data_IF_171454095250
#
_entry.id   IF_171454095250
#
_cell.length_a   1.000
_cell.length_b   1.000
_cell.length_c   1.000
_cell.angle_alpha   90.00
_cell.angle_beta   90.00
_cell.angle_gamma   90.00
#
_symmetry.space_group_name_H-M   'P 1'
#
loop_
_entity.id
_entity.type
_entity.pdbx_description
1 polymer ?
#
# COMPACT_ATOMS: atom_id res chain seq x y z
N UNK A 1 0.08 -3.82 16.16
CA UNK A 1 -0.71 -4.34 14.97
C UNK A 1 -1.47 -4.83 15.24
N UNK A 2 -2.17 -5.85 16.40
CA UNK A 2 -3.24 -6.65 16.62
C UNK A 2 -4.56 -5.74 16.75
N UNK A 3 -4.48 -4.47 17.36
CA UNK A 3 -5.41 -3.42 16.93
C UNK A 3 -5.85 -3.27 15.33
N UNK A 4 -5.04 -2.67 15.13
CA UNK A 4 -5.38 -2.62 13.37
C UNK A 4 -6.21 -3.59 12.86
N UNK A 5 -5.75 -5.02 12.90
CA UNK A 5 -6.20 -6.19 12.51
C UNK A 5 -7.62 -6.28 13.04
N UNK A 6 -7.94 -6.36 14.35
CA UNK A 6 -9.44 -6.26 14.80
C UNK A 6 -10.28 -5.57 14.64
N UNK A 7 -9.54 -3.87 14.44
CA UNK A 7 -10.30 -3.23 14.14
C UNK A 7 -11.21 -3.63 12.37
N UNK A 8 -10.15 -4.24 11.30
CA UNK A 8 -10.44 -4.53 10.51
C UNK A 8 -11.58 -5.95 10.42
N UNK A 9 -11.78 -6.53 10.98
CA UNK A 9 -12.55 -7.71 11.32
C UNK A 9 -14.03 -6.83 11.51
N UNK A 10 -14.01 -6.02 12.82
CA UNK A 10 -15.23 -5.82 13.51
C UNK A 10 -15.69 -4.53 12.51
N UNK A 11 -14.87 -3.79 12.02
CA UNK A 11 -15.78 -2.81 10.93
C UNK A 11 -16.51 -3.13 10.03
N UNK A 12 -16.70 -4.27 9.43
CA UNK A 12 -17.67 -5.13 8.31
C UNK A 12 -19.26 -5.30 8.90
N UNK A 13 -18.71 -5.96 10.00
CA UNK A 13 -19.70 -6.16 11.07
C UNK A 13 -20.82 -4.90 11.57
N UNK A 14 -20.06 -3.82 11.78
CA UNK A 14 -20.22 -3.05 12.59
C UNK A 14 -21.37 -1.70 11.66
N UNK A 15 -20.52 -1.59 10.31
CA UNK A 15 -21.53 -1.24 9.14
C UNK A 15 -22.08 -2.04 8.46
N UNK A 16 -22.52 -3.39 8.06
CA UNK A 16 -23.69 -4.04 8.20
C UNK A 16 -24.28 -3.37 9.03
N UNK A 17 -24.08 -3.62 10.20
CA UNK A 17 -25.76 -2.98 11.22
C UNK A 17 -26.06 -1.86 10.97
N UNK A 18 -25.48 -0.76 10.94
CA UNK A 18 -25.79 0.73 10.68
C UNK A 18 -26.37 0.97 9.35
N UNK A 19 -25.56 0.03 8.72
CA UNK A 19 -26.59 0.44 6.88
C UNK A 19 -27.61 -0.31 7.07
N UNK A 20 -27.80 -1.35 8.14
CA UNK A 20 -29.47 -2.20 7.93
C UNK A 20 -30.25 -1.45 8.91
N UNK A 21 -29.70 -0.58 10.18
CA UNK A 21 -30.58 0.10 10.79
C UNK A 21 -31.27 1.46 10.41
N UNK A 22 -30.51 1.67 9.47
CA UNK A 22 -30.76 3.07 8.91
C UNK A 22 -31.86 2.85 7.42
N UNK A 23 -31.66 1.52 7.24
CA UNK A 23 -32.67 1.00 6.11
C UNK A 23 -33.46 0.82 6.32
N UNK A 24 -33.94 0.28 7.62
CA UNK A 24 -35.24 -0.04 8.11
C UNK A 24 -35.90 1.11 8.97
N UNK A 25 -35.21 2.28 9.39
CA UNK A 25 -35.52 3.47 9.34
C UNK A 25 -36.11 4.45 8.70
N UNK A 26 -35.42 4.29 7.90
CA UNK A 26 -36.36 5.15 6.25
C UNK A 26 -37.13 4.41 5.82
N UNK A 27 -37.53 3.28 5.71
CA UNK A 27 -38.49 2.45 5.50
C UNK A 27 -38.23 2.04 3.91
N UNK A 28 -36.66 2.22 3.26
CA UNK A 28 -36.13 1.83 2.15
C UNK A 28 -35.19 0.79 2.49
N UNK A 29 -35.94 -0.09 2.64
CA UNK A 29 -34.72 -1.34 2.60
C UNK A 29 -34.64 -1.61 0.84
N UNK A 30 -33.25 -1.76 0.57
CA UNK A 30 -33.19 -2.02 -0.70
C UNK A 30 -33.27 -3.23 -1.04
N UNK A 31 -34.49 -3.14 -2.18
CA UNK A 31 -34.48 -4.27 -2.95
C UNK A 31 -33.51 -4.98 -3.76
N UNK A 32 -32.48 -4.49 -3.92
CA UNK A 32 -31.13 -4.67 -4.62
C UNK A 32 -30.21 -6.00 -3.51
N UNK A 33 -30.49 -5.81 -2.47
CA UNK A 33 -30.05 -6.52 -1.68
C UNK A 33 -30.64 -7.95 -1.22
N UNK A 34 -31.74 -8.43 -1.34
CA UNK A 34 -32.84 -9.13 -1.25
C UNK A 34 -32.67 -10.02 -2.86
N UNK A 35 -31.78 -9.32 -3.79
CA UNK A 35 -32.10 -9.79 -4.90
C UNK A 35 -33.44 -9.83 -5.91
N UNK A 36 -34.59 -8.85 -5.17
CA UNK A 36 -36.19 -8.35 -5.42
C UNK A 36 -37.01 -9.83 -4.70
N UNK A 37 -36.57 -10.75 -4.04
CA UNK A 37 -37.38 -11.49 -2.78
C UNK A 37 -38.03 -10.58 -1.88
N UNK A 38 -39.31 -10.83 -1.79
CA UNK A 38 -39.84 -9.92 -0.76
C UNK A 38 -40.23 -10.91 0.14
N UNK A 39 -40.02 -11.63 1.22
CA UNK A 39 -40.17 -11.88 2.50
C UNK A 39 -41.44 -10.84 2.90
N UNK A 40 -42.76 -12.16 3.19
CA UNK A 40 -43.44 -11.76 4.38
C UNK A 40 -43.02 -10.80 5.78
N UNK A 41 -42.23 -11.57 6.69
CA UNK A 41 -41.93 -11.45 7.30
C UNK A 41 -40.46 -9.94 7.66
N UNK A 42 -41.19 -9.33 8.02
CA UNK A 42 -40.04 -7.86 8.75
C UNK A 42 -38.79 -8.38 9.27
N UNK A 43 -38.70 -9.36 10.42
CA UNK A 43 -37.53 -9.19 11.12
C UNK A 43 -36.71 -10.71 10.11
N UNK A 44 -37.01 -11.80 9.19
CA UNK A 44 -36.19 -12.50 8.52
C UNK A 44 -35.94 -11.48 7.42
N UNK A 45 -36.51 -10.53 6.90
CA UNK A 45 -35.60 -9.87 5.68
C UNK A 45 -34.08 -8.68 6.27
N UNK A 46 -34.79 -8.06 7.57
CA UNK A 46 -33.49 -7.42 8.51
C UNK A 46 -32.66 -8.43 8.11
N UNK A 47 -32.58 -9.81 8.94
CA UNK A 47 -31.48 -10.49 9.26
C UNK A 47 -30.77 -10.95 7.61
N UNK A 48 -31.29 -11.25 6.66
CA UNK A 48 -30.67 -11.24 5.08
C UNK A 48 -30.18 -10.14 4.66
N UNK A 49 -30.20 -8.96 4.64
CA UNK A 49 -30.20 -7.36 4.73
C UNK A 49 -28.13 -7.24 5.41
N UNK A 50 -28.56 -7.74 6.79
CA UNK A 50 -27.46 -8.07 7.49
C UNK A 50 -26.41 -8.58 6.79
N UNK A 51 -26.77 -10.29 6.51
CA UNK A 51 -25.85 -11.11 5.96
C UNK A 51 -25.02 -11.01 4.57
N UNK A 52 -26.25 -10.21 3.86
CA UNK A 52 -25.42 -9.82 2.52
C UNK A 52 -25.04 -8.51 2.54
N UNK A 53 -24.45 -7.55 3.66
CA UNK A 53 -24.28 -6.17 3.49
C UNK A 53 -22.94 -6.92 4.06
N UNK A 54 -22.92 -7.54 5.39
CA UNK A 54 -22.07 -8.34 5.70
C UNK A 54 -21.06 -8.83 4.74
N UNK A 55 -21.59 -9.87 3.86
CA UNK A 55 -20.37 -10.39 2.83
C UNK A 55 -20.12 -9.21 1.92
N UNK A 56 -21.15 -8.19 1.63
CA UNK A 56 -20.24 -7.20 0.94
C UNK A 56 -19.41 -6.23 1.26
N UNK A 57 -19.26 -6.22 2.57
CA UNK A 57 -18.08 -5.08 3.34
C UNK A 57 -17.06 -6.52 3.35
N UNK A 58 -17.36 -7.50 4.01
CA UNK A 58 -16.47 -8.43 3.84
C UNK A 58 -15.24 -8.86 2.38
N UNK A 59 -16.21 -8.80 1.37
CA UNK A 59 -15.04 -8.31 -0.26
C UNK A 59 -14.84 -7.31 -0.28
N UNK A 60 -15.40 -5.86 0.08
CA UNK A 60 -14.82 -4.58 -0.86
C UNK A 60 -14.06 -4.11 0.64
N UNK A 61 -13.89 -4.39 1.84
CA UNK A 61 -13.71 -3.69 2.78
C UNK A 61 -12.35 -4.52 3.23
N UNK A 62 -13.02 -5.85 3.77
CA UNK A 62 -11.47 -6.78 4.97
C UNK A 62 -10.61 -6.92 3.79
N UNK A 63 -10.95 -8.18 3.20
CA UNK A 63 -10.11 -8.96 2.09
C UNK A 63 -9.29 -7.50 1.42
N UNK A 64 -9.64 -6.89 0.90
CA UNK A 64 -8.48 -5.83 0.77
C UNK A 64 -7.87 -5.48 1.68
N UNK A 65 -8.32 -4.97 2.79
CA UNK A 65 -7.30 -4.56 3.83
C UNK A 65 -6.42 -5.27 4.19
N UNK A 66 -7.32 -6.64 4.36
CA UNK A 66 -6.14 -7.68 4.59
C UNK A 66 -4.98 -7.88 3.62
N UNK A 67 -5.40 -7.84 2.02
CA UNK A 67 -4.37 -8.29 1.54
C UNK A 67 -3.21 -7.11 1.19
N UNK A 68 -4.03 -5.73 1.69
CA UNK A 68 -2.98 -4.72 0.94
C UNK A 68 -1.63 -4.60 2.69
N UNK A 69 -2.60 -4.95 3.96
CA UNK A 69 -1.94 -5.15 5.27
C UNK A 69 -0.66 -6.39 4.99
N UNK A 70 -0.71 -7.14 4.50
CA UNK A 70 0.30 -8.49 4.07
C UNK A 70 0.98 -7.83 3.08
N UNK A 71 0.65 -7.31 2.38
CA UNK A 71 2.01 -6.51 1.33
C UNK A 71 2.52 -5.71 2.13
N UNK A 72 1.94 -4.46 2.66
CA UNK A 72 2.53 -3.79 4.14
C UNK A 72 3.61 -4.16 4.73
N UNK A 73 3.22 -5.38 5.54
CA UNK A 73 4.28 -5.97 6.09
C UNK A 73 5.63 -6.24 5.42
N UNK A 74 5.28 -6.83 4.40
CA UNK A 74 6.73 -7.77 3.32
C UNK A 74 7.13 -6.69 3.18
N UNK A 75 6.39 -5.22 2.25
CA UNK A 75 7.72 -4.70 2.10
C UNK A 75 8.11 -4.01 3.23
N UNK A 76 7.36 -3.66 4.79
CA UNK A 76 8.45 -2.91 5.59
C UNK A 76 9.55 -3.62 6.13
N UNK A 77 8.84 -5.03 6.18
CA UNK A 77 10.18 -5.50 6.52
C UNK A 77 11.96 -5.67 5.91
N UNK A 78 11.99 -5.91 4.61
CA UNK A 78 12.76 -5.57 3.71
C UNK A 78 13.24 -3.85 3.56
N UNK A 79 12.66 -3.29 3.88
CA UNK A 79 12.73 -1.91 4.16
C UNK A 79 13.47 -1.62 5.33
N UNK A 80 13.22 -2.48 6.60
CA UNK A 80 14.23 -2.21 8.13
C UNK A 80 15.36 -3.30 7.77
N UNK A 81 15.24 -4.15 6.86
CA UNK A 81 16.49 -4.93 6.84
C UNK A 81 17.91 -3.81 5.74
N UNK A 82 17.39 -3.24 4.93
CA UNK A 82 18.16 -2.23 4.38
C UNK A 82 18.52 -1.15 5.34
N UNK A 83 17.43 -0.81 6.31
CA UNK A 83 18.03 0.78 7.22
C UNK A 83 19.06 -0.14 7.82
N UNK A 84 18.71 -1.33 8.66
CA UNK A 84 20.10 -1.46 9.34
C UNK A 84 21.18 -2.23 8.80
N UNK A 85 21.43 -2.44 7.64
CA UNK A 85 22.29 -2.03 6.40
C UNK A 85 23.13 -0.92 6.56
N UNK A 86 22.28 -0.18 6.22
CA UNK A 86 22.08 1.74 6.06
C UNK A 86 23.19 2.04 7.51
N UNK A 87 22.72 1.75 8.65
CA UNK A 87 23.29 1.91 10.29
C UNK A 87 24.71 1.03 10.05
N UNK A 88 24.38 0.27 9.51
CA UNK A 88 25.73 -0.94 10.35
C UNK A 88 26.90 -0.21 9.32
N UNK A 89 26.79 0.23 7.92
CA UNK A 89 28.06 1.03 7.53
C UNK A 89 28.46 2.28 7.51
N UNK A 90 27.11 2.86 8.51
CA UNK A 90 27.75 3.88 9.33
C UNK A 90 28.24 4.04 10.44
N UNK A 91 28.07 2.84 10.94
CA UNK A 91 28.74 2.45 12.04
C UNK A 91 29.85 2.00 12.34
N UNK A 92 30.27 1.62 11.10
CA UNK A 92 31.75 0.64 11.06
C UNK A 92 32.73 1.62 10.78
N UNK A 93 34.18 1.17 11.78
CA UNK A 93 35.15 1.73 11.73
C UNK A 93 36.13 1.83 10.99
N UNK A 94 37.38 2.41 10.66
CA UNK A 94 38.00 2.51 9.57
C UNK A 94 39.28 1.22 10.14
N UNK A 95 39.15 1.15 11.13
CA UNK A 95 40.39 -0.12 11.75
C UNK A 95 40.35 -1.68 11.51
N UNK A 96 38.70 -1.86 11.74
CA UNK A 96 38.11 -2.83 11.29
C UNK A 96 37.65 -3.60 10.12
N UNK A 97 37.87 -2.19 9.33
CA UNK A 97 36.97 -2.22 7.84
C UNK A 97 36.72 -2.83 6.88
N UNK A 98 37.73 -3.97 6.43
CA UNK A 98 37.51 -4.88 4.93
C UNK A 98 37.17 -5.94 5.52
N UNK A 99 37.02 -6.75 6.48
CA UNK A 99 35.85 -7.73 6.72
C UNK A 99 35.26 -8.00 6.93
N UNK A 100 34.43 -6.37 7.53
CA UNK A 100 33.40 -5.94 8.14
C UNK A 100 32.22 -5.40 7.33
N UNK A 101 33.03 -5.00 5.94
CA UNK A 101 32.39 -4.42 4.83
C UNK A 101 32.47 -5.53 3.86
N UNK A 102 32.79 -6.48 3.95
CA UNK A 102 32.56 -7.73 3.30
C UNK A 102 31.55 -8.55 3.70
N UNK A 103 31.37 -8.76 4.63
CA UNK A 103 29.95 -9.57 5.65
C UNK A 103 28.80 -8.69 5.12
N UNK A 104 28.96 -7.41 5.41
CA UNK A 104 27.57 -6.50 4.85
C UNK A 104 27.22 -6.24 3.45
N UNK A 105 28.20 -6.58 3.01
CA UNK A 105 28.22 -6.79 1.33
C UNK A 105 27.32 -7.72 0.81
N UNK A 106 27.75 -8.73 1.45
CA UNK A 106 27.47 -10.25 1.42
C UNK A 106 25.92 -9.97 1.91
N UNK A 107 25.54 -9.25 3.21
CA UNK A 107 24.17 -9.51 3.21
C UNK A 107 23.57 -8.35 2.56
N UNK A 108 23.72 -7.24 2.13
CA UNK A 108 23.35 -6.37 0.97
C UNK A 108 23.33 -6.82 -0.27
N UNK A 109 23.82 -8.02 -1.20
CA UNK A 109 23.59 -8.92 -1.91
C UNK A 109 22.71 -9.58 -1.74
N UNK A 110 22.28 -10.42 -0.49
CA UNK A 110 21.33 -11.15 0.07
C UNK A 110 20.12 -10.32 -0.13
N UNK A 111 19.85 -9.48 0.68
CA UNK A 111 18.36 -8.76 0.57
C UNK A 111 18.52 -8.19 -0.80
N UNK A 112 19.15 -7.60 -1.68
CA UNK A 112 18.98 -7.57 -2.67
C UNK A 112 17.95 -8.07 -3.55
N UNK A 113 18.72 -9.59 -3.57
CA UNK A 113 18.10 -10.72 -4.92
C UNK A 113 16.58 -10.63 -3.91
N UNK A 114 16.17 -11.31 -2.80
CA UNK A 114 15.40 -10.73 -2.07
C UNK A 114 14.09 -9.89 -2.39
N UNK A 115 14.86 -8.69 -2.74
CA UNK A 115 14.02 -7.59 -3.09
C UNK A 115 13.62 -7.51 -4.68
N UNK A 116 14.39 -8.29 -5.22
CA UNK A 116 14.59 -8.08 -6.88
C UNK A 116 12.78 -9.18 -6.82
N UNK A 117 13.31 -10.45 -6.26
CA UNK A 117 12.16 -11.34 -6.04
C UNK A 117 11.07 -10.85 -5.52
N UNK A 118 11.40 -10.04 -4.45
CA UNK A 118 9.19 -9.28 -4.38
C UNK A 118 9.09 -8.42 -5.19
N UNK A 119 10.05 -7.81 -5.77
CA UNK A 119 9.40 -6.76 -6.88
C UNK A 119 8.59 -7.57 -7.79
N UNK A 120 9.13 -8.78 -8.40
CA UNK A 120 8.61 -9.72 -9.44
C UNK A 120 7.09 -10.37 -8.57
N UNK A 121 7.13 -11.40 -7.90
CA UNK A 121 5.90 -11.63 -7.07
C UNK A 121 4.69 -10.77 -6.36
N UNK A 122 5.20 -9.33 -5.74
CA UNK A 122 4.35 -8.09 -6.13
C UNK A 122 3.50 -7.52 -6.72
N UNK A 123 4.16 -7.76 -8.48
CA UNK A 123 4.01 -6.80 -9.32
C UNK A 123 2.05 -7.02 -9.77
N UNK A 124 1.54 -8.24 -10.09
CA UNK A 124 0.45 -8.58 -9.88
C UNK A 124 -0.74 -8.70 -8.78
N UNK A 125 -0.54 -8.64 -7.37
CA UNK A 125 -1.07 -8.38 -6.35
C UNK A 125 -1.35 -6.61 -6.42
N UNK A 126 -0.09 -5.87 -6.53
CA UNK A 126 0.05 -4.17 -6.27
C UNK A 126 -0.72 -4.08 -7.25
N UNK A 127 -0.83 -4.57 -8.78
CA UNK A 127 -2.00 -3.95 -9.96
C UNK A 127 -2.94 -3.96 -9.54
N UNK A 128 -3.80 -5.69 -9.14
CA UNK A 128 -4.97 -5.61 -8.94
C UNK A 128 -6.05 -4.83 -8.05
N UNK A 129 -5.03 -4.51 -6.66
CA UNK A 129 -5.39 -4.12 -5.41
C UNK A 129 -5.53 -2.90 -5.83
N UNK A 130 -4.27 -1.56 -6.41
CA UNK A 130 -4.72 -0.65 -7.23
C UNK A 130 -5.74 -0.12 -8.25
N UNK A 131 -5.95 -1.20 -8.81
CA UNK A 131 -7.14 -1.46 -9.69
C UNK A 131 -8.27 -1.55 -9.15
N UNK A 132 -8.77 -2.10 -8.16
CA UNK A 132 -10.25 -2.30 -7.27
C UNK A 132 -9.92 -0.73 -6.69
N UNK A 133 -9.22 -0.40 -5.74
CA UNK A 133 -9.03 1.04 -5.32
C UNK A 133 -9.48 1.76 -6.05
N UNK A 134 -8.62 2.09 -7.06
CA UNK A 134 -9.27 3.21 -8.57
C UNK A 134 -10.60 3.02 -9.09
N UNK A 135 -11.09 1.83 -9.17
CA UNK A 135 -12.49 1.31 -9.84
C UNK A 135 -13.19 2.12 -8.47
N UNK A 136 -13.46 1.77 -6.82
CA UNK A 136 -14.22 1.98 -6.09
C UNK A 136 -14.16 3.69 -6.04
N UNK A 137 -13.08 4.21 -6.66
CA UNK A 137 -12.94 5.89 -5.97
C UNK A 137 -13.58 6.79 -7.45
N UNK A 138 -13.44 5.39 -8.76
CA UNK A 138 -14.03 6.63 -9.36
C UNK A 138 -15.77 5.87 -9.94
N UNK A 139 -16.12 5.28 -9.32
CA UNK A 139 -17.50 4.76 -9.33
C UNK A 139 -18.20 5.36 -8.54
N UNK A 140 -17.10 6.04 -6.88
CA UNK A 140 -17.92 6.83 -5.80
C UNK A 140 -17.95 8.28 -6.69
N UNK A 141 -16.83 8.67 -7.82
CA UNK A 141 -17.24 9.80 -8.25
C UNK A 141 -18.49 10.24 -9.05
N UNK A 142 -18.58 9.14 -9.98
CA UNK A 142 -19.65 9.39 -10.46
C UNK A 142 -20.79 9.09 -10.07
N UNK A 143 -21.11 8.77 -8.81
CA UNK A 143 -22.12 8.54 -8.05
C UNK A 143 -22.25 9.63 -7.59
N UNK A 144 -21.40 10.68 -7.04
CA UNK A 144 -21.25 11.98 -6.25
C UNK A 144 -21.83 12.95 -7.49
N UNK A 145 -21.56 12.99 -8.65
CA UNK A 145 -22.02 13.45 -9.53
C UNK A 145 -23.56 13.88 -9.86
N UNK A 146 -23.78 12.44 -9.76
CA UNK A 146 -25.23 12.46 -10.62
C UNK A 146 -26.53 12.08 -9.39
N UNK A 147 -26.26 12.17 -8.38
CA UNK A 147 -27.24 11.39 -7.48
C UNK A 147 -27.83 12.21 -6.03
N UNK A 148 -28.59 11.99 -5.91
CA UNK A 148 -29.00 12.97 -4.54
C UNK A 148 -29.01 11.76 -3.49
N UNK A 149 -28.11 11.67 -2.62
CA UNK A 149 -27.22 10.03 -2.23
C UNK A 149 -28.27 10.49 -1.22
N UNK A 150 -29.20 8.80 -0.56
CA UNK A 150 -29.48 8.31 0.45
C UNK A 150 -28.45 8.15 1.66
N UNK A 151 -29.12 8.45 3.22
CA UNK A 151 -27.81 8.11 4.06
C UNK A 151 -27.39 6.73 4.16
N UNK A 152 -28.14 5.87 3.67
CA UNK A 152 -27.32 4.38 3.31
C UNK A 152 -26.43 4.42 2.02
N UNK A 153 -26.43 4.84 1.07
CA UNK A 153 -25.68 4.80 0.07
C UNK A 153 -24.09 5.86 0.15
N UNK A 154 -24.78 6.81 1.07
CA UNK A 154 -23.42 7.96 1.70
C UNK A 154 -22.25 7.11 2.56
N UNK A 155 -23.07 6.09 3.27
CA UNK A 155 -22.08 5.25 4.25
C UNK A 155 -21.16 4.32 3.87
N UNK A 156 -21.81 3.34 2.63
CA UNK A 156 -20.84 2.66 1.58
C UNK A 156 -20.09 3.59 1.18
N UNK A 157 -20.23 4.29 0.18
CA UNK A 157 -19.74 5.12 -0.43
C UNK A 157 -18.36 5.94 0.08
N UNK A 158 -18.82 6.38 1.39
CA UNK A 158 -17.45 6.61 1.77
C UNK A 158 -16.55 5.42 2.54
N UNK A 159 -17.64 4.07 3.00
CA UNK A 159 -16.67 3.87 3.31
C UNK A 159 -15.59 3.18 2.38
N UNK A 160 -15.92 2.86 0.88
CA UNK A 160 -15.01 2.59 -0.05
C UNK A 160 -14.00 3.07 -0.86
N UNK A 161 -14.61 5.01 -0.08
CA UNK A 161 -13.69 5.69 -0.48
C UNK A 161 -12.54 5.87 0.47
N UNK A 162 -12.93 5.87 1.47
CA UNK A 162 -11.88 5.61 2.94
C UNK A 162 -11.04 4.61 2.41
N UNK A 163 -11.43 3.21 2.37
CA UNK A 163 -10.60 2.64 1.53
C UNK A 163 -9.65 2.58 0.89
N UNK A 164 -9.92 2.92 0.05
CA UNK A 164 -9.16 3.08 -0.98
C UNK A 164 -8.05 4.07 -0.95
N UNK A 165 -8.24 4.83 -0.63
CA UNK A 165 -7.52 6.08 -0.44
C UNK A 165 -6.21 5.86 0.82
N UNK A 166 -6.67 4.84 2.16
CA UNK A 166 -5.95 4.02 2.83
C UNK A 166 -4.80 3.40 1.90
N UNK A 167 -5.34 2.41 1.01
CA UNK A 167 -4.52 1.11 0.36
C UNK A 167 -3.66 1.97 -0.78
N UNK A 168 -4.41 3.07 -0.90
CA UNK A 168 -2.66 3.68 -1.96
C UNK A 168 -2.27 4.44 -1.37
N UNK A 169 -2.05 5.12 -0.51
CA UNK A 169 -1.24 6.09 0.46
C UNK A 169 -0.50 4.79 1.11
N UNK A 170 -0.67 3.96 1.86
CA UNK A 170 0.50 3.02 2.78
C UNK A 170 1.23 2.49 1.93
N UNK A 171 0.76 1.33 0.70
CA UNK A 171 1.56 0.75 -0.07
C UNK A 171 2.48 1.71 -0.93
N UNK A 172 2.00 3.18 -1.18
CA UNK A 172 2.83 3.82 -1.81
C UNK A 172 4.14 3.82 -1.38
N UNK A 173 3.37 5.16 0.02
CA UNK A 173 4.38 5.68 1.24
C UNK A 173 5.49 4.30 1.52
N UNK A 174 5.16 3.41 1.84
CA UNK A 174 5.91 2.25 2.32
C UNK A 174 7.01 1.35 1.09
N UNK A 175 6.34 1.50 0.16
CA UNK A 175 7.23 0.92 -1.04
C UNK A 175 8.12 2.13 -1.61
N UNK A 176 8.09 3.52 -1.34
CA UNK A 176 8.85 4.15 -1.80
C UNK A 176 10.07 4.53 -0.67
N UNK A 177 10.14 3.88 0.58
CA UNK A 177 11.12 3.57 1.42
C UNK A 177 12.22 2.86 0.91
N UNK A 178 12.16 1.97 0.40
CA UNK A 178 13.22 0.53 -0.23
C UNK A 178 14.09 1.66 -1.18
N UNK A 179 13.79 2.41 -2.33
CA UNK A 179 14.61 3.33 -3.34
C UNK A 179 15.24 4.23 -2.52
N UNK A 180 14.62 4.58 -1.36
CA UNK A 180 15.12 5.43 -0.37
C UNK A 180 16.87 5.27 0.57
N UNK A 181 15.94 3.91 0.96
CA UNK A 181 17.12 3.28 1.85
C UNK A 181 18.03 2.90 0.94
N UNK A 182 18.10 2.44 -0.03
CA UNK A 182 19.30 1.55 -1.12
C UNK A 182 19.80 2.96 -1.69
N UNK A 183 18.97 4.60 -2.25
CA UNK A 183 19.89 5.41 -1.91
C UNK A 183 20.85 5.99 -0.67
N UNK A 184 20.05 5.58 0.02
CA UNK A 184 20.70 6.24 1.50
C UNK A 184 22.14 5.30 1.52
N UNK A 185 22.12 4.47 1.45
CA UNK A 185 23.52 3.56 1.55
C UNK A 185 24.28 4.08 0.71
N UNK A 186 24.39 4.30 -1.17
CA UNK A 186 24.98 4.58 -0.88
C UNK A 186 25.68 6.20 -1.35
N UNK A 187 25.04 7.23 -0.60
CA UNK A 187 25.36 8.27 -0.76
C UNK A 187 26.36 8.01 0.20
N UNK A 188 25.69 7.19 1.47
CA UNK A 188 26.80 7.04 2.69
C UNK A 188 28.06 6.56 2.00
N UNK A 189 28.03 5.40 1.86
CA UNK A 189 29.02 4.93 1.05
C UNK A 189 30.01 5.50 0.06
N UNK A 190 29.21 6.46 -0.78
CA UNK A 190 30.24 7.65 -1.51
C UNK A 190 30.83 8.12 -0.67
N UNK A 191 30.32 8.86 0.40
CA UNK A 191 30.99 10.16 1.38
C UNK A 191 32.09 8.99 2.42
N UNK A 192 32.20 7.87 2.31
CA UNK A 192 32.87 7.06 3.31
C UNK A 192 34.43 6.92 2.16
N UNK A 193 34.26 6.46 0.85
CA UNK A 193 34.93 6.58 -0.48
C UNK A 193 36.12 7.69 -0.35
N UNK A 194 35.14 8.85 -0.47
CA UNK A 194 35.70 10.18 -0.30
C UNK A 194 36.67 10.63 0.77
N UNK A 195 35.86 9.63 2.05
CA UNK A 195 37.04 10.46 3.53
C UNK A 195 38.65 9.36 3.50
N UNK A 196 37.67 8.38 2.79
CA UNK A 196 39.29 7.38 2.97
C UNK A 196 39.98 7.62 1.40
N UNK A 197 39.97 8.61 0.50
CA UNK A 197 40.70 8.92 -0.52
C UNK A 197 42.45 9.19 0.14
N UNK A 198 42.19 9.75 1.44
CA UNK A 198 43.76 10.72 1.65
C UNK A 198 44.42 9.56 2.60
N UNK A 199 44.21 8.19 2.57
CA UNK A 199 45.01 7.61 3.52
C UNK A 199 45.37 6.05 2.81
N UNK A 200 46.14 5.06 3.81
CA UNK A 200 46.41 3.81 3.85
C UNK A 200 46.24 2.59 2.32
N UNK A 201 47.51 2.05 2.35
CA UNK A 201 47.40 0.77 1.19
C UNK A 201 46.00 -0.60 1.86
N UNK A 202 45.98 -0.28 3.29
CA UNK A 202 44.81 -0.78 3.65
C UNK A 202 43.14 -0.43 3.19
N UNK A 203 43.09 0.76 3.29
CA UNK A 203 41.72 0.98 2.54
C UNK A 203 42.13 1.00 1.06
N UNK A 204 42.61 1.22 0.42
CA UNK A 204 42.40 0.78 -1.11
C UNK A 204 41.57 -0.31 -1.39
N UNK A 205 41.67 -1.71 -0.33
CA UNK A 205 40.79 -2.97 -0.24
C UNK A 205 39.73 -2.83 0.13
N UNK A 206 39.65 -1.94 1.19
CA UNK A 206 38.18 -1.28 1.85
C UNK A 206 37.09 -0.52 0.65
N UNK A 207 38.36 0.58 -0.13
CA UNK A 207 37.30 1.66 -0.87
C UNK A 207 37.05 0.05 -2.36
N UNK A 208 37.87 -0.45 -2.79
CA UNK A 208 37.12 -1.40 -3.57
C UNK A 208 36.04 -2.16 -3.39
N UNK A 209 35.79 -2.51 -2.02
CA UNK A 209 34.56 -2.97 -1.61
C UNK A 209 33.42 -2.10 -1.42
N UNK A 210 33.72 -0.94 -0.60
CA UNK A 210 32.76 0.21 -1.03
C UNK A 210 31.69 0.29 -2.26
N UNK A 211 33.20 0.65 -3.13
CA UNK A 211 32.68 0.74 -4.72
C UNK A 211 31.64 -0.31 -4.88
N UNK A 212 31.96 -1.24 -4.71
CA UNK A 212 30.55 -2.52 -5.17
C UNK A 212 28.67 -1.96 -4.69
N UNK A 213 29.32 -1.08 -3.38
CA UNK A 213 27.73 -0.67 -3.20
C UNK A 213 27.25 0.81 -3.87
N UNK A 214 28.14 1.49 -4.27
CA UNK A 214 27.79 2.54 -4.90
C UNK A 214 27.60 2.29 -6.25
N UNK A 215 28.06 1.22 -6.97
CA UNK A 215 27.69 0.47 -7.95
C UNK A 215 26.51 -0.09 -8.46
N UNK A 216 25.74 -0.41 -7.48
CA UNK A 216 24.23 -1.08 -7.61
C UNK A 216 23.24 -0.55 -7.64
N UNK A 217 22.46 -1.01 -8.62
CA UNK A 217 21.13 -0.03 -9.12
C UNK A 217 19.36 -0.50 -7.94
N UNK A 218 19.00 1.07 -7.61
CA UNK A 218 18.09 1.24 -7.18
C UNK A 218 17.04 0.90 -7.19
N UNK A 219 16.30 -0.34 -7.00
CA UNK A 219 15.13 -0.78 -7.14
C UNK A 219 13.92 0.03 -6.70
N UNK A 220 13.00 0.02 -7.62
CA UNK A 220 11.61 0.40 -7.58
C UNK A 220 10.55 -0.70 -7.47
N UNK A 221 9.39 -0.47 -6.34
CA UNK A 221 8.47 -1.25 -6.78
C UNK A 221 7.37 -1.06 -7.48
N UNK A 222 6.88 -2.20 -8.18
CA UNK A 222 6.37 -1.72 -9.97
C UNK A 222 4.87 -2.58 -9.55
N UNK A 223 3.36 -1.73 -10.08
CA UNK A 223 2.44 -2.77 -10.48
C UNK A 223 1.89 -2.68 -11.82
N UNK A 224 2.02 -3.75 -11.80
CA UNK A 224 2.20 -4.19 -13.37
C UNK A 224 3.04 -4.52 -14.36
N UNK A 225 4.26 -3.81 -13.81
CA UNK A 225 5.35 -3.22 -14.52
C UNK A 225 5.39 -1.79 -15.33
N UNK A 226 4.16 -0.97 -15.57
CA UNK A 226 4.10 0.40 -16.07
C UNK A 226 3.62 1.10 -14.89
N UNK A 227 3.43 1.06 -13.63
CA UNK A 227 3.26 1.76 -12.63
C UNK A 227 4.05 1.54 -11.84
N UNK A 228 4.96 2.84 -11.66
CA UNK A 228 6.31 2.85 -10.16
C UNK A 228 5.72 3.91 -8.70
N UNK A 229 5.44 2.88 -7.94
CA UNK A 229 5.21 3.11 -6.33
C UNK A 229 6.28 3.85 -6.09
N UNK A 230 6.32 5.75 -6.48
CA UNK A 230 6.78 6.26 -5.78
C UNK A 230 6.08 7.60 -5.30
N UNK A 231 6.64 8.56 -4.17
CA UNK A 231 5.26 9.59 -3.80
C UNK A 231 4.77 10.41 -5.01
N UNK A 232 5.52 10.64 -6.42
CA UNK A 232 4.66 11.36 -7.20
C UNK A 232 3.54 10.48 -7.86
N UNK A 233 3.80 9.10 -7.53
CA UNK A 233 2.36 8.69 -7.97
C UNK A 233 0.75 8.53 -7.80
N UNK A 234 1.16 9.17 -5.92
CA UNK A 234 -0.34 9.59 -5.45
C UNK A 234 -0.35 10.96 -6.18
N UNK A 235 0.26 11.75 -6.51
CA UNK A 235 -0.14 13.12 -6.96
C UNK A 235 -0.73 12.86 -8.56
N UNK A 236 -0.14 11.85 -8.95
CA UNK A 236 -0.93 11.91 -10.36
C UNK A 236 -2.02 11.01 -10.15
N UNK A 237 -2.00 9.92 -9.30
CA UNK A 237 -3.30 9.27 -9.22
C UNK A 237 -4.57 10.10 -8.71
N UNK A 238 -4.24 11.25 -7.93
CA UNK A 238 -5.20 12.02 -7.12
C UNK A 238 -5.80 13.46 -8.37
N UNK A 239 -4.95 13.21 -9.49
CA UNK A 239 -4.72 14.23 -10.34
C UNK A 239 -5.70 14.13 -11.15
N UNK A 240 -5.44 12.36 -12.02
CA UNK A 240 -6.02 11.93 -12.69
C UNK A 240 -7.34 11.67 -12.39
N UNK A 241 -7.71 11.46 -11.29
CA UNK A 241 -9.18 11.36 -10.20
C UNK A 241 -9.60 12.74 -10.93
N UNK A 242 -8.88 13.88 -10.30
CA UNK A 242 -9.99 14.91 -10.11
C UNK A 242 -10.28 15.57 -11.87
N UNK A 243 -9.36 15.49 -12.70
CA UNK A 243 -9.43 15.56 -13.85
C UNK A 243 -10.56 15.05 -14.43
N UNK A 244 -10.64 14.12 -14.19
CA UNK A 244 -11.77 13.04 -14.70
C UNK A 244 -13.09 13.58 -14.34
N UNK A 245 -13.28 13.60 -12.68
CA UNK A 245 -14.02 14.21 -12.24
C UNK A 245 -14.99 15.25 -12.89
N UNK A 246 -13.57 16.70 -12.80
CA UNK A 246 -14.10 17.39 -13.27
C UNK A 246 -14.37 17.29 -14.98
N UNK A 247 -13.96 16.61 -16.16
CA UNK A 247 -14.24 16.37 -17.55
C UNK A 247 -16.23 15.45 -17.24
N UNK A 248 -16.23 14.42 -16.04
CA UNK A 248 -17.98 13.99 -16.47
C UNK A 248 -18.34 15.50 -15.62
N UNK A 249 -18.22 16.24 -14.98
CA UNK A 249 -19.31 17.28 -14.23
C UNK A 249 -19.28 18.00 -15.55
N UNK A 250 -18.33 18.35 -16.40
CA UNK A 250 -18.61 19.41 -17.74
C UNK A 250 -19.16 18.51 -19.02
N UNK A 251 -19.16 17.11 -18.58
CA UNK A 251 -19.85 16.56 -20.08
C UNK A 251 -21.47 16.34 -19.65
N UNK A 252 -21.80 16.95 -18.59
CA UNK A 252 -23.43 17.11 -17.59
C UNK A 252 -23.83 18.25 -17.56
#
# INVERSE_FOLDING_TARGET
MDMVLFAVFILPLVLAGTYATIGYKEKKISRFWTFGYMTQDPKHRILMDIAFLYIYFTVYLEYPCLIAFSLYVLIRNYGQFLLKISESIRNTTPITATEQYVNILSDYNSVEKKIHLLKGTLLTPLLLILSVCFCNLYTTLSFAIHWQPSLQHILVTCSNVCTGIVIIFSLTLISDRIPEYMSEIKTTTGFLIDNYNHHSLKELETIVVLKKFKKKEVVYLTAGGVVYLKRSFILSAFGALFTYGLLVMNLN
#
